data_IF_775046368682
#
_entry.id   IF_775046368682
#
_cell.length_a   1.000
_cell.length_b   1.000
_cell.length_c   1.000
_cell.angle_alpha   90.00
_cell.angle_beta   90.00
_cell.angle_gamma   90.00
#
_symmetry.space_group_name_H-M   'P 1'
#
loop_
_entity.id
_entity.type
_entity.pdbx_description
1 polymer ?
#
# COMPACT_ATOMS: atom_id res chain seq x y z
N UNK A 1 19.89 -12.86 -3.38
CA UNK A 1 19.77 -11.09 -3.03
C UNK A 1 21.11 -10.78 -2.74
N UNK A 2 20.94 -9.61 -3.44
CA UNK A 2 21.79 -8.73 -3.32
C UNK A 2 21.78 -7.39 -2.59
N UNK A 3 22.09 -7.21 -1.63
CA UNK A 3 21.58 -5.48 -1.20
C UNK A 3 22.70 -5.01 -1.43
N UNK A 4 22.61 -3.87 -2.26
CA UNK A 4 23.75 -2.74 -2.76
C UNK A 4 23.74 -1.73 -1.77
N UNK A 5 24.39 -1.64 -1.18
CA UNK A 5 24.87 -1.10 -0.26
C UNK A 5 25.00 0.73 -0.52
N UNK A 6 26.24 0.79 -1.57
CA UNK A 6 26.52 2.39 -1.95
C UNK A 6 26.29 2.54 -3.39
N UNK A 7 24.82 1.63 -3.93
CA UNK A 7 24.32 2.66 -5.04
C UNK A 7 23.43 3.22 -4.73
N UNK A 8 22.71 4.53 -5.21
CA UNK A 8 21.82 5.21 -5.09
C UNK A 8 20.34 4.20 -5.28
N UNK A 9 19.50 4.38 -4.39
CA UNK A 9 18.24 3.66 -4.12
C UNK A 9 17.31 3.96 -5.68
N UNK A 10 17.15 2.58 -6.20
CA UNK A 10 16.64 2.86 -7.69
C UNK A 10 14.81 3.26 -7.44
N UNK A 11 14.68 4.36 -8.33
CA UNK A 11 13.36 4.24 -8.61
C UNK A 11 12.45 3.02 -8.23
N UNK A 12 11.02 3.09 -8.66
CA UNK A 12 10.10 1.91 -8.88
C UNK A 12 10.33 1.92 -10.04
N UNK A 13 10.06 2.95 -10.66
CA UNK A 13 10.07 2.90 -12.21
C UNK A 13 11.20 1.68 -12.98
N UNK A 14 12.40 2.28 -12.24
CA UNK A 14 12.96 1.66 -12.84
C UNK A 14 12.70 0.05 -12.67
N UNK A 15 12.91 -0.30 -11.32
CA UNK A 15 12.63 -1.69 -10.93
C UNK A 15 11.27 -2.40 -11.56
N UNK A 16 9.94 -1.94 -11.80
CA UNK A 16 8.89 -1.97 -12.35
C UNK A 16 9.36 -2.60 -13.79
N UNK A 17 10.32 -2.13 -14.60
CA UNK A 17 11.13 -1.84 -16.17
C UNK A 17 11.67 -3.16 -16.21
N UNK A 18 12.17 -3.50 -15.12
CA UNK A 18 13.01 -4.85 -14.74
C UNK A 18 12.22 -6.48 -15.06
N UNK A 19 10.90 -6.52 -14.92
CA UNK A 19 10.28 -7.14 -14.72
C UNK A 19 9.47 -7.62 -16.09
N UNK A 20 9.40 -8.83 -16.61
CA UNK A 20 8.86 -9.32 -17.65
C UNK A 20 7.88 -9.52 -17.57
N UNK A 21 6.66 -8.17 -18.13
CA UNK A 21 5.27 -8.57 -18.09
C UNK A 21 4.27 -8.97 -17.37
N UNK A 22 4.27 -8.28 -16.14
CA UNK A 22 3.60 -8.66 -14.76
C UNK A 22 2.11 -8.35 -14.69
N UNK A 23 1.00 -9.02 -14.42
CA UNK A 23 -0.32 -8.59 -14.72
C UNK A 23 -0.58 -7.65 -13.57
N UNK A 24 0.12 -8.08 -12.52
CA UNK A 24 0.12 -7.25 -11.09
C UNK A 24 1.74 -7.08 -10.38
N UNK A 25 2.37 -6.18 -9.77
CA UNK A 25 2.90 -5.96 -8.95
C UNK A 25 2.47 -5.16 -7.49
N UNK A 26 2.80 -6.05 -6.71
CA UNK A 26 3.25 -5.45 -5.30
C UNK A 26 3.79 -5.06 -4.68
N UNK A 27 3.92 -3.35 -4.01
CA UNK A 27 4.94 -2.87 -3.70
C UNK A 27 4.90 -2.63 -2.19
N UNK A 28 5.45 -2.83 -1.55
CA UNK A 28 6.28 -2.88 -0.19
C UNK A 28 7.23 -1.80 0.17
N UNK A 29 7.07 -0.45 0.67
CA UNK A 29 7.87 0.69 0.93
C UNK A 29 7.53 1.83 0.03
N UNK A 30 8.07 2.30 -0.35
CA UNK A 30 8.15 3.84 -1.84
C UNK A 30 7.09 4.25 -1.26
N UNK A 31 7.09 4.79 0.01
CA UNK A 31 5.73 5.53 0.64
C UNK A 31 5.29 6.59 -0.21
N UNK A 32 6.17 7.53 -0.76
CA UNK A 32 6.09 8.62 -1.67
C UNK A 32 5.92 9.14 -3.26
N UNK A 33 5.75 7.52 -3.60
CA UNK A 33 5.64 7.41 -5.06
C UNK A 33 4.40 7.45 -5.17
N UNK A 34 3.61 7.86 -6.57
CA UNK A 34 2.39 8.18 -6.74
C UNK A 34 1.24 6.56 -6.80
N UNK A 35 1.72 5.38 -7.08
CA UNK A 35 0.65 4.55 -7.76
C UNK A 35 -0.15 4.02 -5.87
N UNK A 36 -1.13 3.77 -6.27
CA UNK A 36 -1.87 3.42 -5.21
C UNK A 36 -1.90 2.40 -4.28
N UNK A 37 -2.30 2.72 -3.06
CA UNK A 37 -2.05 1.73 -1.97
C UNK A 37 -2.98 1.45 -0.79
N UNK A 38 -3.03 0.47 -0.09
CA UNK A 38 -3.81 -0.08 0.53
C UNK A 38 -2.70 0.13 1.95
N UNK A 39 -3.52 1.58 2.68
CA UNK A 39 -2.37 1.03 4.15
C UNK A 39 -3.32 0.49 5.40
N UNK A 40 -2.14 -0.52 6.40
CA UNK A 40 -2.32 -1.16 6.98
C UNK A 40 -2.16 -0.38 8.41
N UNK A 41 -2.96 -0.51 9.39
CA UNK A 41 -3.27 0.61 10.82
C UNK A 41 -3.01 -0.56 11.06
N UNK A 42 -1.62 -0.59 12.05
CA UNK A 42 -1.14 -1.73 13.22
C UNK A 42 -1.88 -0.92 14.79
N UNK A 43 -1.34 0.12 14.85
CA UNK A 43 -1.87 1.01 16.10
C UNK A 43 -3.03 2.23 15.72
N UNK A 44 -4.61 1.92 16.15
CA UNK A 44 -5.31 2.87 15.68
C UNK A 44 -5.30 3.85 16.86
N UNK A 45 -4.78 3.90 18.05
CA UNK A 45 -4.51 4.45 18.53
C UNK A 45 -3.32 5.79 18.28
N UNK A 46 -3.02 6.19 17.83
CA UNK A 46 -1.86 6.86 16.83
C UNK A 46 -2.62 7.42 15.95
N UNK A 47 -2.72 8.58 15.71
CA UNK A 47 -3.69 9.07 14.56
C UNK A 47 -2.50 9.56 13.33
N UNK A 48 -1.08 10.30 14.92
CA UNK A 48 0.03 10.89 13.55
C UNK A 48 0.36 10.24 12.97
N UNK A 49 0.22 8.52 12.78
CA UNK A 49 0.71 7.73 11.97
C UNK A 49 0.05 7.44 10.86
N UNK A 50 -1.01 7.89 10.69
CA UNK A 50 -2.04 7.23 9.59
C UNK A 50 -1.09 8.63 8.08
N UNK A 51 -0.92 7.76 6.98
CA UNK A 51 -0.71 8.38 5.97
C UNK A 51 -1.78 8.57 5.50
N UNK A 52 -3.06 8.38 4.96
CA UNK A 52 -3.64 8.76 4.52
C UNK A 52 -4.36 10.22 4.73
N UNK A 53 -4.13 10.57 5.59
CA UNK A 53 -4.45 12.03 6.20
C UNK A 53 -3.29 12.99 5.64
N UNK A 54 -2.16 12.55 4.88
CA UNK A 54 -1.44 13.56 3.71
C UNK A 54 -0.98 12.65 2.67
N UNK A 55 -1.46 11.38 1.78
CA UNK A 55 -1.36 11.01 1.08
C UNK A 55 -2.67 10.82 0.42
N UNK A 56 -2.77 11.19 -0.64
CA UNK A 56 -4.33 10.79 -1.49
C UNK A 56 -4.27 10.07 -2.59
N UNK A 57 -3.77 9.02 -2.44
CA UNK A 57 -3.59 7.67 -3.49
C UNK A 57 -3.46 6.79 -2.57
N UNK A 58 -4.02 6.49 -0.99
CA UNK A 58 -4.35 5.95 -0.43
C UNK A 58 -5.83 5.42 -0.77
N UNK A 59 -6.59 4.01 -1.27
CA UNK A 59 -7.53 3.44 -1.88
C UNK A 59 -8.12 2.59 -0.94
N UNK A 60 -7.97 2.04 0.42
CA UNK A 60 -7.98 1.17 1.27
C UNK A 60 -7.60 1.47 2.33
N UNK A 61 -8.07 1.20 3.41
CA UNK A 61 -7.15 0.74 4.85
C UNK A 61 -7.44 -0.59 5.15
N UNK A 62 -6.40 -1.11 6.15
CA UNK A 62 -6.79 -2.66 6.68
C UNK A 62 -5.99 -2.18 8.01
N UNK A 63 -7.69 -1.93 8.81
CA UNK A 63 -7.42 -2.29 10.09
C UNK A 63 -8.61 -2.90 10.95
N UNK A 64 -8.07 -3.25 12.16
CA UNK A 64 -9.35 -4.46 13.06
C UNK A 64 -10.39 -3.70 13.95
N UNK A 65 -10.19 -2.01 14.15
CA UNK A 65 -10.62 -1.21 14.67
C UNK A 65 -11.29 -0.17 13.37
N UNK A 66 -12.66 0.16 13.10
CA UNK A 66 -13.02 1.43 12.01
C UNK A 66 -11.92 2.50 12.47
N UNK A 67 -11.90 3.46 11.81
CA UNK A 67 -10.98 4.63 11.44
C UNK A 67 -12.15 5.63 10.91
N UNK A 68 -12.26 6.62 11.78
CA UNK A 68 -14.03 7.10 11.75
C UNK A 68 -13.77 8.52 10.35
N UNK A 69 -12.43 8.73 10.27
CA UNK A 69 -11.70 9.78 9.68
C UNK A 69 -11.54 9.55 8.10
N UNK A 70 -11.45 8.35 8.23
CA UNK A 70 -11.08 7.69 6.45
C UNK A 70 -12.74 7.32 6.27
N UNK A 71 -13.16 8.07 5.03
CA UNK A 71 -14.82 7.80 4.38
C UNK A 71 -14.58 6.60 3.43
N UNK A 72 -13.89 5.95 2.82
CA UNK A 72 -13.38 4.80 1.60
C UNK A 72 -13.34 3.74 2.16
N UNK A 73 -13.11 2.55 1.36
CA UNK A 73 -13.21 1.29 1.96
C UNK A 73 -12.07 1.00 2.58
N UNK A 74 -12.89 0.12 4.42
CA UNK A 74 -12.01 -0.36 5.37
C UNK A 74 -11.79 -1.91 5.65
N UNK A 75 -11.14 -2.27 5.75
CA UNK A 75 -11.13 -4.31 6.17
C UNK A 75 -11.07 -4.52 7.49
N UNK A 76 -10.87 -5.44 8.01
CA UNK A 76 -10.20 -5.92 9.11
C UNK A 76 -8.88 -7.34 8.34
N UNK A 77 -7.73 -7.38 9.11
CA UNK A 77 -6.79 -7.87 9.09
C UNK A 77 -7.45 -9.39 8.39
N UNK A 78 -8.49 -10.03 9.22
CA UNK A 78 -8.67 -11.36 8.66
C UNK A 78 -9.53 -11.45 7.34
N UNK A 79 -9.74 -10.12 6.68
CA UNK A 79 -10.97 -10.14 5.55
C UNK A 79 -10.28 -10.66 4.27
N UNK A 80 -9.18 -11.73 4.20
CA UNK A 80 -8.15 -11.87 3.11
C UNK A 80 -8.77 -12.13 1.72
N UNK A 81 -9.98 -12.70 2.11
CA UNK A 81 -10.27 -12.88 0.36
C UNK A 81 -11.39 -11.51 0.14
N UNK A 82 -11.54 -10.66 0.67
CA UNK A 82 -12.37 -9.57 0.41
C UNK A 82 -11.08 -8.39 -0.35
N UNK A 83 -9.99 -8.73 0.68
CA UNK A 83 -9.03 -7.58 -0.21
C UNK A 83 -8.20 -8.49 -1.26
N UNK A 84 -8.06 -9.09 -1.51
CA UNK A 84 -7.95 -10.40 -2.59
C UNK A 84 -9.07 -9.78 -3.66
N UNK A 85 -9.86 -9.77 -3.53
CA UNK A 85 -10.80 -9.79 -4.37
C UNK A 85 -11.05 -8.21 -4.79
N UNK A 86 -10.79 -7.25 -3.62
CA UNK A 86 -10.81 -5.60 -4.18
C UNK A 86 -9.44 -5.35 -5.03
N UNK A 87 -8.52 -6.55 -4.75
CA UNK A 87 -7.06 -5.66 -5.79
C UNK A 87 -7.23 -6.32 -7.34
N UNK A 88 -7.71 -7.43 -7.11
CA UNK A 88 -8.26 -8.21 -8.70
C UNK A 88 -9.32 -7.30 -9.18
N UNK A 89 -9.82 -6.31 -8.20
CA UNK A 89 -11.30 -5.91 -9.63
C UNK A 89 -10.81 -4.40 -9.24
N UNK A 90 -9.18 -3.85 -9.22
CA UNK A 90 -8.73 -2.42 -9.17
C UNK A 90 -8.73 -2.13 -10.64
N UNK A 91 -9.09 -1.08 -11.25
CA UNK A 91 -8.78 -0.61 -12.19
C UNK A 91 -8.20 0.85 -12.14
#
# INVERSE_FOLDING_TARGET
>A
MVELKDAPEKKLEDLIGELDRPDIVIVEGYKNDNHPKIEIINNPLQPSTFMFTKLSNVVALICDTRIVEYSQLQFKKNEIKKIVQFILNYK
#
